data_IF_632110483557
#
_entry.id   IF_632110483557
#
_cell.length_a   1.000
_cell.length_b   1.000
_cell.length_c   1.000
_cell.angle_alpha   90.00
_cell.angle_beta   90.00
_cell.angle_gamma   90.00
#
_symmetry.space_group_name_H-M   'P 1'
#
loop_
_entity.id
_entity.type
_entity.pdbx_description
1 polymer ?
#
# COMPACT_ATOMS: atom_id res chain seq x y z
N UNK A 1 -45.34 -27.39 -44.82
CA UNK A 1 -45.69 -26.73 -44.42
C UNK A 1 -46.76 -26.61 -42.53
N UNK A 2 -47.29 -27.49 -42.49
CA UNK A 2 -47.98 -27.83 -41.41
C UNK A 2 -47.67 -27.82 -39.92
N UNK A 3 -46.15 -28.00 -39.91
CA UNK A 3 -45.43 -28.01 -38.74
C UNK A 3 -44.73 -26.29 -38.41
N UNK A 4 -44.70 -25.35 -39.63
CA UNK A 4 -43.93 -24.07 -39.73
C UNK A 4 -44.77 -23.74 -38.05
N UNK A 5 -45.34 -23.07 -37.75
CA UNK A 5 -46.04 -22.22 -36.76
C UNK A 5 -45.31 -23.33 -35.46
N UNK A 6 -44.82 -24.03 -35.27
CA UNK A 6 -43.97 -25.43 -33.86
C UNK A 6 -43.12 -25.21 -34.26
N UNK A 7 -42.58 -24.73 -35.32
CA UNK A 7 -40.60 -24.63 -35.36
C UNK A 7 -40.54 -22.88 -35.20
N UNK A 8 -41.73 -22.05 -35.05
CA UNK A 8 -41.29 -20.99 -34.83
C UNK A 8 -41.28 -20.78 -33.13
N UNK A 9 -42.37 -21.63 -32.56
CA UNK A 9 -42.03 -21.43 -30.91
C UNK A 9 -41.04 -21.99 -30.35
N UNK A 10 -40.18 -23.13 -31.05
CA UNK A 10 -38.77 -23.58 -30.52
C UNK A 10 -38.04 -22.40 -30.95
N UNK A 11 -37.81 -21.34 -31.86
CA UNK A 11 -37.23 -20.39 -32.10
C UNK A 11 -36.99 -19.74 -30.86
N UNK A 12 -37.99 -19.36 -30.17
CA UNK A 12 -38.19 -18.19 -29.31
C UNK A 12 -37.18 -18.65 -27.88
N UNK A 13 -37.13 -20.00 -27.80
CA UNK A 13 -35.60 -20.68 -26.49
C UNK A 13 -34.29 -20.13 -26.55
N UNK A 14 -34.04 -19.80 -28.18
CA UNK A 14 -32.75 -19.56 -28.62
C UNK A 14 -33.11 -18.19 -28.32
N UNK A 15 -33.52 -17.31 -28.91
CA UNK A 15 -33.88 -15.91 -29.11
C UNK A 15 -33.99 -15.29 -27.28
N UNK A 16 -34.43 -15.49 -26.28
CA UNK A 16 -34.76 -15.53 -24.98
C UNK A 16 -33.14 -15.88 -24.26
N UNK A 17 -32.22 -16.76 -24.92
CA UNK A 17 -30.82 -16.63 -24.45
C UNK A 17 -30.20 -16.03 -25.11
N UNK A 18 -30.69 -15.15 -26.09
CA UNK A 18 -29.89 -13.98 -26.98
C UNK A 18 -30.35 -12.93 -25.82
N UNK A 19 -31.07 -13.08 -25.64
CA UNK A 19 -31.47 -11.49 -24.92
C UNK A 19 -31.23 -11.64 -23.32
N UNK A 20 -30.74 -12.71 -22.43
CA UNK A 20 -29.97 -13.23 -21.59
C UNK A 20 -28.71 -12.57 -21.99
N UNK A 21 -28.24 -12.75 -22.69
CA UNK A 21 -26.87 -12.60 -22.61
C UNK A 21 -26.58 -11.31 -23.22
N UNK A 22 -27.55 -10.32 -23.77
CA UNK A 22 -27.94 -8.55 -23.81
C UNK A 22 -27.81 -8.33 -22.62
N UNK A 23 -29.13 -8.83 -22.11
CA UNK A 23 -29.17 -8.39 -20.46
C UNK A 23 -27.83 -7.84 -19.71
N UNK A 24 -26.70 -8.79 -20.03
CA UNK A 24 -25.04 -8.64 -19.33
C UNK A 24 -24.94 -7.90 -19.87
N UNK A 25 -24.98 -6.93 -20.86
CA UNK A 25 -24.12 -6.06 -21.56
C UNK A 25 -23.70 -5.03 -20.39
N UNK A 26 -24.42 -4.61 -19.38
CA UNK A 26 -24.18 -3.60 -18.13
C UNK A 26 -22.60 -3.87 -17.36
N UNK A 27 -22.23 -4.91 -17.41
CA UNK A 27 -20.90 -6.04 -16.82
C UNK A 27 -20.01 -5.21 -17.96
N UNK A 28 -20.25 -4.79 -19.92
CA UNK A 28 -19.04 -4.56 -20.25
C UNK A 28 -19.06 -3.20 -19.68
N UNK A 29 -19.75 -2.37 -19.49
CA UNK A 29 -19.83 -0.93 -19.10
C UNK A 29 -19.23 -0.46 -17.98
N UNK A 30 -19.53 -1.41 -16.76
CA UNK A 30 -18.19 -1.67 -15.54
C UNK A 30 -16.96 -1.81 -16.07
N UNK A 31 -16.60 -2.60 -16.89
CA UNK A 31 -15.13 -2.85 -16.86
C UNK A 31 -14.97 -1.65 -17.99
N UNK A 32 -15.79 -1.33 -18.63
CA UNK A 32 -15.10 0.24 -19.26
C UNK A 32 -15.06 1.20 -18.76
N UNK A 33 -15.93 1.43 -17.46
CA UNK A 33 -15.47 2.87 -16.47
C UNK A 33 -14.44 2.29 -15.57
N UNK A 34 -14.50 0.93 -14.92
CA UNK A 34 -13.06 0.24 -14.23
C UNK A 34 -11.91 0.96 -14.94
N UNK A 35 -11.79 0.04 -16.44
CA UNK A 35 -10.86 0.11 -17.05
C UNK A 35 -9.96 1.92 -17.07
N UNK A 36 -11.23 2.55 -17.55
CA UNK A 36 -10.85 4.30 -17.76
C UNK A 36 -10.23 4.65 -16.52
N UNK A 37 -10.54 4.52 -15.26
CA UNK A 37 -10.24 4.60 -14.22
C UNK A 37 -9.11 4.20 -14.04
N UNK A 38 -8.62 3.04 -13.94
CA UNK A 38 -7.13 2.62 -13.90
C UNK A 38 -6.22 2.74 -14.59
N UNK A 39 -6.76 3.18 -16.20
CA UNK A 39 -5.57 3.92 -16.62
C UNK A 39 -5.42 4.94 -16.43
N UNK A 40 -5.93 5.71 -15.60
CA UNK A 40 -5.80 6.87 -15.24
C UNK A 40 -4.36 7.25 -13.89
N UNK A 41 -4.95 6.06 -13.39
CA UNK A 41 -3.44 5.52 -11.98
C UNK A 41 -2.46 4.71 -12.53
N UNK A 42 -2.65 4.28 -14.04
CA UNK A 42 -1.53 3.62 -14.37
C UNK A 42 -0.48 4.82 -15.13
N UNK A 43 -1.49 5.97 -15.76
CA UNK A 43 -0.36 7.02 -16.50
C UNK A 43 0.06 7.87 -15.45
N UNK A 44 -0.33 8.29 -14.45
CA UNK A 44 -0.32 9.36 -13.01
C UNK A 44 1.05 8.64 -12.47
N UNK A 45 0.50 6.93 -12.07
CA UNK A 45 2.06 6.20 -11.65
C UNK A 45 3.50 6.23 -12.44
N UNK A 46 3.40 6.18 -14.20
CA UNK A 46 4.35 5.88 -14.74
C UNK A 46 4.62 7.10 -15.11
N UNK A 47 4.52 8.21 -15.06
CA UNK A 47 5.02 9.94 -14.99
C UNK A 47 6.36 9.51 -13.77
N UNK A 48 5.37 8.91 -12.62
CA UNK A 48 6.51 9.28 -11.05
C UNK A 48 7.09 7.80 -11.07
N UNK A 49 6.97 7.17 -11.53
CA UNK A 49 7.49 5.68 -11.88
C UNK A 49 9.78 6.19 -11.62
N UNK A 50 10.09 6.81 -12.44
CA UNK A 50 11.43 6.93 -12.52
C UNK A 50 11.80 7.80 -11.39
N UNK A 51 10.94 8.57 -11.12
CA UNK A 51 11.42 9.45 -9.66
C UNK A 51 11.26 8.82 -8.55
N UNK A 52 10.03 7.93 -8.50
CA UNK A 52 9.78 7.03 -7.56
C UNK A 52 11.04 6.06 -7.08
N UNK A 53 11.35 5.51 -8.15
CA UNK A 53 12.69 4.24 -8.77
C UNK A 53 13.88 5.36 -7.84
N UNK A 54 13.99 6.07 -8.23
CA UNK A 54 15.16 6.76 -7.83
C UNK A 54 15.55 7.18 -6.16
N UNK A 55 14.25 7.60 -6.13
CA UNK A 55 13.96 7.81 -4.47
C UNK A 55 14.10 6.28 -3.55
N UNK A 56 13.94 5.29 -4.34
CA UNK A 56 13.78 4.33 -3.40
C UNK A 56 15.49 3.78 -3.05
N UNK A 57 15.80 4.12 -1.26
CA UNK A 57 17.11 4.03 -1.06
C UNK A 57 16.90 2.36 -0.20
N UNK A 58 15.54 1.67 -0.78
CA UNK A 58 15.89 0.13 -0.50
C UNK A 58 15.22 -0.49 -1.32
N UNK A 59 15.23 -2.60 -1.11
CA UNK A 59 14.60 -2.85 -1.78
C UNK A 59 12.84 -3.44 -1.36
N UNK A 60 13.07 -2.95 -0.10
CA UNK A 60 11.50 -2.72 0.38
C UNK A 60 10.37 -2.33 -0.44
N UNK A 61 11.05 -0.79 -0.87
CA UNK A 61 10.29 0.26 -1.53
C UNK A 61 10.00 0.26 -2.84
N UNK A 62 11.02 -0.90 -3.79
CA UNK A 62 10.77 -1.19 -4.37
C UNK A 62 10.25 -2.50 -4.86
N UNK A 63 10.54 -3.36 -3.84
CA UNK A 63 9.48 -4.30 -3.56
C UNK A 63 7.67 -3.87 -3.76
N UNK A 64 7.50 -2.81 -2.75
CA UNK A 64 5.77 -1.93 -2.70
C UNK A 64 5.77 -1.36 -3.97
N UNK A 65 6.55 -1.07 -5.08
CA UNK A 65 6.30 -0.20 -5.71
C UNK A 65 5.75 -1.68 -7.40
N UNK A 66 6.41 -3.00 -7.40
CA UNK A 66 6.56 -3.52 -8.01
C UNK A 66 4.96 -4.87 -7.48
N UNK A 67 4.52 -4.70 -6.07
CA UNK A 67 3.33 -5.70 -5.61
C UNK A 67 2.27 -4.36 -6.24
N UNK A 68 2.22 -2.82 -6.46
CA UNK A 68 1.33 -2.49 -6.58
C UNK A 68 1.17 -2.75 -8.44
N UNK A 69 2.20 -2.55 -9.04
CA UNK A 69 1.93 -3.34 -10.33
C UNK A 69 1.26 -4.41 -10.90
N UNK A 70 1.78 -5.62 -10.25
CA UNK A 70 1.39 -6.88 -9.95
C UNK A 70 0.01 -6.41 -9.61
N UNK A 71 -0.81 -6.42 -8.94
CA UNK A 71 -2.38 -6.03 -8.26
C UNK A 71 -2.91 -5.18 -9.17
N UNK A 72 -2.59 -4.81 -9.96
CA UNK A 72 -2.61 -4.22 -11.51
C UNK A 72 -3.01 -5.23 -12.89
N UNK A 73 -2.03 -5.91 -13.02
CA UNK A 73 -1.62 -7.08 -14.01
C UNK A 73 -2.24 -8.17 -13.32
N UNK A 74 -2.94 -8.28 -12.39
CA UNK A 74 -4.06 -9.45 -11.56
C UNK A 74 -5.28 -9.36 -12.00
N UNK A 75 -5.71 -7.56 -12.22
CA UNK A 75 -7.05 -7.02 -12.51
C UNK A 75 -6.97 -7.21 -13.92
N UNK A 76 -6.26 -6.86 -14.55
CA UNK A 76 -6.53 -6.62 -16.14
C UNK A 76 -6.18 -8.25 -16.46
N UNK A 77 -5.55 -9.10 -15.78
CA UNK A 77 -5.89 -10.73 -16.44
C UNK A 77 -7.12 -11.44 -16.07
N UNK A 78 -7.97 -10.79 -14.89
CA UNK A 78 -9.21 -11.32 -14.68
C UNK A 78 -10.26 -10.84 -15.44
N UNK A 79 -10.17 -9.82 -15.75
CA UNK A 79 -10.96 -8.90 -17.12
C UNK A 79 -10.49 -9.61 -18.20
N UNK A 80 -9.50 -9.98 -18.82
CA UNK A 80 -8.92 -10.59 -20.12
C UNK A 80 -9.76 -12.24 -20.30
N UNK A 81 -10.04 -12.65 -19.24
CA UNK A 81 -10.34 -13.79 -19.04
C UNK A 81 -11.56 -14.03 -18.98
N UNK A 82 -12.24 -12.89 -18.49
CA UNK A 82 -13.82 -12.84 -18.61
C UNK A 82 -14.18 -12.12 -19.61
N UNK A 83 -13.68 -11.75 -20.29
CA UNK A 83 -14.21 -10.73 -21.99
C UNK A 83 -13.92 -12.12 -22.75
N UNK A 84 -12.94 -12.82 -22.64
CA UNK A 84 -12.60 -13.88 -23.57
C UNK A 84 -13.56 -15.32 -23.35
N UNK A 85 -13.98 -14.97 -22.37
CA UNK A 85 -15.31 -16.57 -22.15
C UNK A 85 -16.29 -16.17 -22.47
N UNK A 86 -16.61 -14.61 -22.35
CA UNK A 86 -18.07 -13.89 -23.28
C UNK A 86 -17.84 -14.01 -24.28
N UNK A 87 -16.48 -13.57 -25.12
CA UNK A 87 -16.79 -13.61 -26.62
C UNK A 87 -17.28 -15.17 -27.05
N UNK A 88 -16.61 -15.84 -26.69
CA UNK A 88 -16.35 -17.58 -27.09
C UNK A 88 -17.89 -18.35 -26.66
N UNK A 89 -19.00 -16.87 -26.13
CA UNK A 89 -20.10 -17.58 -25.71
C UNK A 89 -21.19 -16.67 -26.82
N UNK A 90 -20.53 -15.67 -26.98
CA UNK A 90 -21.43 -15.03 -28.16
C UNK A 90 -20.73 -15.81 -29.53
N UNK A 91 -19.87 -15.67 -29.75
CA UNK A 91 -19.75 -16.03 -31.15
C UNK A 91 -20.14 -17.64 -31.12
N UNK A 92 -20.45 -18.81 -30.22
CA UNK A 92 -21.24 -19.44 -30.30
C UNK A 92 -22.82 -19.31 -30.40
N UNK A 93 -23.38 -18.29 -30.13
CA UNK A 93 -24.40 -18.19 -29.96
C UNK A 93 -24.68 -17.54 -31.73
N UNK A 94 -24.07 -16.44 -32.01
CA UNK A 94 -23.99 -15.82 -33.53
C UNK A 94 -23.67 -17.07 -34.51
N UNK A 95 -23.08 -18.18 -34.37
CA UNK A 95 -23.32 -19.35 -35.12
C UNK A 95 -24.51 -20.08 -35.60
N UNK A 96 -25.28 -19.97 -33.99
CA UNK A 96 -26.01 -20.81 -34.06
C UNK A 96 -27.37 -19.75 -34.94
N UNK A 97 -27.52 -18.59 -34.24
CA UNK A 97 -28.26 -17.73 -35.02
C UNK A 97 -28.57 -18.06 -37.29
N UNK A 98 -27.02 -17.25 -36.93
CA UNK A 98 -26.88 -17.33 -38.62
C UNK A 98 -27.27 -18.84 -39.68
N UNK A 99 -27.13 -19.85 -38.65
CA UNK A 99 -27.44 -21.07 -39.09
C UNK A 99 -29.38 -21.35 -38.77
N UNK A 100 -29.92 -20.96 -38.17
CA UNK A 100 -30.98 -20.55 -37.84
C UNK A 100 -31.50 -19.81 -39.27
N UNK A 101 -31.24 -18.34 -39.15
CA UNK A 101 -31.24 -17.48 -40.01
C UNK A 101 -31.55 -18.54 -41.53
N UNK A 102 -30.09 -18.98 -42.30
CA UNK A 102 -30.10 -19.91 -43.52
C UNK A 102 -31.25 -20.20 -43.22
N UNK A 103 -31.60 -21.43 -42.22
CA UNK A 103 -32.88 -21.88 -42.54
C UNK A 103 -34.41 -21.43 -42.82
N UNK A 104 -34.52 -20.08 -42.22
CA UNK A 104 -36.06 -19.48 -42.13
C UNK A 104 -35.70 -19.34 -43.80
N UNK A 105 -34.86 -18.25 -44.30
CA UNK A 105 -34.52 -18.33 -45.60
C UNK A 105 -35.13 -18.70 -46.41
N UNK A 106 -34.95 -19.91 -46.14
CA UNK A 106 -34.99 -21.03 -47.13
C UNK A 106 -36.30 -21.75 -47.19
N UNK A 107 -36.80 -21.57 -46.06
CA UNK A 107 -38.40 -21.55 -45.74
C UNK A 107 -39.20 -20.54 -46.50
N UNK A 108 -39.17 -19.43 -46.19
CA UNK A 108 -39.46 -18.78 -46.31
C UNK A 108 -39.37 -18.45 -48.38
N UNK A 109 -38.28 -18.61 -49.21
CA UNK A 109 -38.31 -19.17 -50.57
C UNK A 109 -39.05 -19.88 -50.99
N UNK A 110 -39.51 -21.25 -50.27
CA UNK A 110 -40.32 -22.56 -50.74
C UNK A 110 -41.50 -21.98 -50.40
N UNK A 111 -42.07 -20.78 -49.14
CA UNK A 111 -43.44 -20.40 -49.25
C UNK A 111 -43.74 -19.85 -50.26
N UNK A 112 -43.22 -18.27 -50.21
CA UNK A 112 -43.30 -18.13 -52.06
C UNK A 112 -43.50 -19.24 -53.11
N UNK A 113 -42.95 -19.83 -53.28
CA UNK A 113 -42.75 -20.58 -54.42
C UNK A 113 -44.27 -22.03 -54.49
N UNK A 114 -45.04 -22.15 -53.37
CA UNK A 114 -45.64 -22.55 -52.86
C UNK A 114 -47.59 -22.14 -52.80
N UNK A 115 -47.01 -20.67 -52.99
CA UNK A 115 -48.43 -19.47 -52.87
C UNK A 115 -49.04 -20.25 -51.43
N UNK A 116 -48.23 -20.04 -49.78
CA UNK A 116 -48.47 -20.66 -48.92
C UNK A 116 -49.42 -18.93 -48.38
N UNK A 117 -50.70 -19.80 -47.76
CA UNK A 117 -51.38 -19.48 -46.97
C UNK A 117 -50.87 -17.63 -46.34
N UNK A 118 -51.24 -16.56 -46.01
CA UNK A 118 -50.80 -15.26 -45.87
C UNK A 118 -50.39 -15.40 -44.09
N UNK A 119 -51.22 -16.27 -43.10
CA UNK A 119 -50.49 -16.36 -41.82
C UNK A 119 -49.56 -17.19 -42.00
N UNK A 120 -49.00 -18.26 -42.34
CA UNK A 120 -48.10 -18.95 -42.71
C UNK A 120 -46.66 -17.84 -43.12
N UNK A 121 -47.31 -16.93 -44.34
CA UNK A 121 -46.35 -16.29 -44.86
C UNK A 121 -45.56 -15.00 -43.79
N UNK A 122 -46.58 -14.84 -42.47
CA UNK A 122 -46.29 -13.60 -41.81
C UNK A 122 -45.74 -14.23 -40.67
N UNK A 123 -45.80 -15.23 -40.15
CA UNK A 123 -45.32 -15.64 -39.31
C UNK A 123 -43.88 -16.47 -39.56
N UNK A 124 -43.67 -16.45 -41.42
CA UNK A 124 -42.09 -16.84 -41.39
C UNK A 124 -41.36 -15.67 -41.34
N UNK A 125 -42.02 -14.55 -41.90
CA UNK A 125 -41.49 -13.53 -42.11
C UNK A 125 -41.00 -12.62 -40.30
N UNK A 126 -42.37 -12.49 -39.48
CA UNK A 126 -41.47 -12.02 -38.19
C UNK A 126 -40.84 -12.92 -37.47
N UNK A 127 -40.53 -14.28 -37.73
CA UNK A 127 -39.42 -15.07 -36.78
C UNK A 127 -37.95 -15.15 -38.06
N UNK A 128 -38.02 -14.19 -39.11
CA UNK A 128 -37.03 -13.97 -39.94
C UNK A 128 -36.47 -12.99 -39.17
N UNK A 129 -37.21 -12.33 -38.88
CA UNK A 129 -37.08 -10.57 -38.66
C UNK A 129 -36.29 -11.00 -37.20
N UNK A 130 -37.28 -11.42 -36.47
CA UNK A 130 -36.52 -11.47 -34.89
C UNK A 130 -35.06 -12.16 -34.76
N UNK A 131 -35.27 -12.91 -35.33
CA UNK A 131 -33.68 -13.81 -35.54
C UNK A 131 -32.74 -12.90 -36.26
N UNK A 132 -33.25 -12.06 -37.32
CA UNK A 132 -32.30 -10.85 -37.93
C UNK A 132 -31.71 -9.75 -36.89
N UNK A 133 -32.95 -9.57 -36.17
CA UNK A 133 -32.32 -8.70 -35.26
C UNK A 133 -31.41 -9.18 -34.08
N UNK A 134 -32.14 -10.10 -33.50
CA UNK A 134 -30.52 -10.68 -32.57
C UNK A 134 -29.39 -10.75 -32.64
N UNK A 135 -29.72 -11.21 -34.56
CA UNK A 135 -28.17 -11.34 -34.97
C UNK A 135 -26.96 -10.61 -34.48
N UNK A 136 -27.97 -9.30 -35.17
CA UNK A 136 -27.51 -7.74 -35.13
C UNK A 136 -27.12 -7.27 -33.78
N UNK A 137 -27.82 -7.28 -33.22
CA UNK A 137 -27.66 -6.83 -31.68
C UNK A 137 -26.52 -7.89 -30.93
N UNK A 138 -26.38 -8.68 -31.49
CA UNK A 138 -24.99 -9.83 -30.42
C UNK A 138 -23.96 -9.39 -31.54
N UNK A 139 -24.04 -9.27 -32.32
CA UNK A 139 -22.67 -8.77 -33.39
C UNK A 139 -22.37 -7.66 -32.67
N UNK A 140 -22.91 -6.51 -32.54
CA UNK A 140 -22.73 -5.29 -32.03
C UNK A 140 -22.00 -5.42 -30.34
N UNK A 141 -22.57 -6.38 -29.45
CA UNK A 141 -22.09 -6.72 -28.34
C UNK A 141 -20.83 -7.32 -28.65
N UNK A 142 -20.33 -8.09 -29.87
CA UNK A 142 -19.64 -9.19 -30.03
C UNK A 142 -17.97 -7.79 -30.45
N UNK A 143 -18.38 -7.12 -31.65
CA UNK A 143 -17.42 -5.83 -31.50
C UNK A 143 -16.94 -4.79 -30.42
N UNK A 144 -17.88 -4.80 -29.27
CA UNK A 144 -17.83 -4.27 -28.06
C UNK A 144 -16.90 -4.97 -27.74
N UNK A 145 -17.26 -6.10 -27.22
CA UNK A 145 -15.95 -7.10 -26.32
C UNK A 145 -14.99 -7.19 -27.18
N UNK A 146 -14.23 -7.01 -28.42
CA UNK A 146 -13.48 -6.91 -29.06
C UNK A 146 -12.71 -6.10 -28.81
N UNK A 147 -13.28 -4.98 -28.71
CA UNK A 147 -12.76 -3.35 -28.63
C UNK A 147 -11.87 -3.27 -27.21
N UNK A 148 -13.05 -3.85 -26.12
CA UNK A 148 -12.97 -3.76 -24.73
C UNK A 148 -11.31 -4.85 -25.12
N UNK A 149 -11.11 -5.76 -25.35
CA UNK A 149 -10.06 -6.56 -24.91
C UNK A 149 -8.81 -6.14 -25.72
N UNK A 150 -8.94 -5.51 -26.69
CA UNK A 150 -7.96 -4.78 -27.26
C UNK A 150 -7.46 -3.80 -26.38
N UNK A 151 -8.13 -2.68 -25.43
CA UNK A 151 -7.78 -2.08 -24.18
C UNK A 151 -6.94 -2.76 -23.49
N UNK A 152 -7.95 -3.57 -23.06
CA UNK A 152 -7.15 -4.29 -21.82
C UNK A 152 -5.82 -4.75 -22.04
N UNK A 153 -5.82 -5.56 -22.85
CA UNK A 153 -4.56 -6.09 -23.54
C UNK A 153 -3.30 -4.92 -24.06
N UNK A 154 -3.86 -3.67 -24.45
CA UNK A 154 -2.55 -2.79 -24.05
C UNK A 154 -2.44 -2.21 -22.98
N UNK A 155 -3.15 -2.01 -22.10
CA UNK A 155 -3.27 -1.43 -20.89
C UNK A 155 -2.16 -2.53 -19.72
N UNK A 156 -2.73 -3.83 -20.04
CA UNK A 156 -1.50 -4.84 -19.69
C UNK A 156 -0.28 -5.00 -20.26
N UNK A 157 -0.09 -4.55 -21.28
CA UNK A 157 1.21 -4.45 -22.12
C UNK A 157 2.24 -3.37 -21.54
N UNK A 158 1.46 -2.30 -21.16
CA UNK A 158 1.94 -0.94 -20.51
C UNK A 158 2.38 -1.25 -18.66
N UNK A 159 1.26 -1.89 -18.10
CA UNK A 159 1.92 -2.49 -17.10
C UNK A 159 3.13 -3.26 -16.95
N UNK A 160 3.22 -4.36 -17.69
CA UNK A 160 4.11 -5.19 -17.92
C UNK A 160 5.70 -4.83 -18.29
N UNK A 161 5.43 -3.56 -19.10
CA UNK A 161 6.70 -2.59 -19.03
C UNK A 161 7.27 -1.89 -17.43
N UNK A 162 6.61 -1.45 -17.41
CA UNK A 162 6.45 -0.70 -16.03
C UNK A 162 7.22 -1.81 -14.48
N UNK A 163 6.61 -3.26 -14.61
CA UNK A 163 7.41 -4.33 -13.91
C UNK A 163 8.27 -4.76 -14.46
N UNK A 164 9.00 -4.65 -16.25
CA UNK A 164 10.20 -5.44 -16.19
C UNK A 164 10.86 -4.27 -15.79
N UNK A 165 10.59 -2.93 -15.77
CA UNK A 165 11.72 -2.11 -15.72
C UNK A 165 11.90 -1.52 -14.18
N UNK A 166 11.03 -2.13 -13.24
CA UNK A 166 11.03 -1.92 -12.09
C UNK A 166 12.24 -3.31 -11.55
N UNK A 167 11.75 -4.46 -12.03
CA UNK A 167 12.70 -5.54 -12.07
C UNK A 167 14.03 -5.45 -12.33
N UNK A 168 14.64 -4.65 -13.15
CA UNK A 168 16.01 -4.31 -14.28
C UNK A 168 16.48 -3.17 -12.69
N UNK A 169 15.95 -1.68 -12.30
CA UNK A 169 16.42 -1.68 -11.83
C UNK A 169 16.61 -2.39 -10.51
N UNK A 170 15.96 -3.13 -9.47
CA UNK A 170 16.42 -4.05 -8.31
C UNK A 170 17.10 -4.77 -8.83
N UNK A 171 17.59 -5.35 -10.27
CA UNK A 171 18.93 -6.09 -10.74
C UNK A 171 20.38 -5.03 -10.60
N UNK A 172 20.07 -3.92 -11.18
CA UNK A 172 21.12 -2.77 -11.17
C UNK A 172 21.51 -2.53 -9.83
N UNK A 173 20.65 -2.35 -9.03
CA UNK A 173 20.99 -2.06 -6.97
C UNK A 173 21.74 -3.21 -6.66
N UNK A 174 20.92 -4.34 -7.04
CA UNK A 174 21.55 -5.48 -6.58
C UNK A 174 23.21 -5.76 -6.73
N UNK A 175 23.57 -5.67 -8.01
CA UNK A 175 24.57 -5.62 -9.08
C UNK A 175 25.76 -4.19 -8.10
N UNK A 176 24.65 -3.25 -8.31
CA UNK A 176 25.58 -1.89 -6.98
C UNK A 176 26.04 -2.37 -5.88
N UNK A 177 25.21 -3.20 -4.85
CA UNK A 177 25.56 -3.41 -3.97
C UNK A 177 27.11 -3.84 -3.54
N UNK A 178 27.62 -4.60 -4.22
CA UNK A 178 28.87 -5.02 -4.53
C UNK A 178 30.06 -3.99 -4.96
N UNK A 179 29.28 -2.96 -5.90
CA UNK A 179 30.30 -1.52 -6.37
C UNK A 179 29.76 -0.41 -4.77
N UNK A 180 31.24 0.40 -4.50
CA UNK A 180 31.63 0.86 -3.28
C UNK A 180 30.86 2.43 -3.63
N UNK A 181 29.67 2.57 -3.76
CA UNK A 181 29.29 3.92 -4.02
C UNK A 181 29.25 4.95 -3.27
N UNK A 182 30.13 4.95 -2.57
CA UNK A 182 30.46 6.86 -1.25
C UNK A 182 32.01 6.49 -1.67
N UNK A 183 32.45 7.68 -2.14
CA UNK A 183 33.55 8.32 -2.11
C UNK A 183 34.12 8.67 -0.26
N UNK A 184 35.64 8.29 -0.35
CA UNK A 184 35.94 8.45 1.37
C UNK A 184 35.64 9.35 1.56
N UNK A 185 35.40 9.59 3.18
CA UNK A 185 35.76 11.23 3.59
C UNK A 185 36.55 12.39 3.37
N UNK A 186 37.78 11.79 2.90
CA UNK A 186 38.73 12.71 2.34
C UNK A 186 39.38 12.75 0.52
N UNK A 187 37.97 12.52 0.39
CA UNK A 187 37.87 12.69 -0.92
C UNK A 187 37.48 14.36 -1.52
N UNK A 188 38.38 14.69 -2.39
CA UNK A 188 38.59 16.25 -3.02
C UNK A 188 37.22 17.05 -3.31
N UNK A 189 36.34 16.12 -3.77
CA UNK A 189 34.39 16.81 -3.98
C UNK A 189 33.77 17.10 -2.74
N UNK A 190 34.37 16.37 -1.50
CA UNK A 190 33.71 16.58 -0.50
C UNK A 190 34.17 17.68 -0.03
N UNK A 191 35.51 18.10 0.23
CA UNK A 191 36.26 19.15 0.90
C UNK A 191 36.88 20.49 0.47
N UNK A 192 35.55 20.22 -0.90
CA UNK A 192 35.12 22.05 -2.05
C UNK A 192 33.09 22.12 -1.68
N UNK A 193 33.03 21.78 -0.71
CA UNK A 193 31.22 21.86 -1.09
C UNK A 193 31.42 22.96 0.24
N UNK A 194 30.85 24.19 -0.28
CA UNK A 194 30.51 25.20 0.73
C UNK A 194 29.76 25.52 2.17
N UNK A 195 29.76 25.38 3.48
CA UNK A 195 28.91 25.14 4.09
C UNK A 195 27.30 25.83 4.07
N UNK A 196 27.56 26.72 3.14
CA UNK A 196 26.46 27.53 2.65
C UNK A 196 25.19 26.90 1.76
N UNK A 197 26.22 26.05 0.68
CA UNK A 197 25.72 25.63 0.06
C UNK A 197 24.69 24.11 0.80
N UNK A 198 25.25 23.22 1.97
CA UNK A 198 24.73 22.48 2.41
C UNK A 198 23.54 23.19 3.92
N UNK A 199 23.73 24.04 3.91
CA UNK A 199 22.45 24.59 4.60
C UNK A 199 21.60 24.84 3.74
N UNK A 200 21.29 25.40 2.64
CA UNK A 200 20.33 25.71 1.41
C UNK A 200 19.64 24.45 1.22
N UNK A 201 20.73 23.44 0.90
CA UNK A 201 19.78 21.78 0.52
C UNK A 201 19.10 21.15 1.72
N UNK A 202 19.97 21.43 2.75
CA UNK A 202 18.96 21.19 3.91
C UNK A 202 17.49 21.68 4.52
N UNK A 203 17.47 23.25 3.74
CA UNK A 203 16.37 23.84 3.92
C UNK A 203 15.35 23.73 3.04
N UNK A 204 15.72 22.80 2.00
CA UNK A 204 14.83 22.89 1.02
C UNK A 204 14.32 21.57 1.44
N UNK A 205 14.78 20.29 1.50
CA UNK A 205 14.45 18.80 2.25
C UNK A 205 12.96 19.44 3.48
N UNK A 206 13.85 20.27 4.11
CA UNK A 206 12.78 20.57 4.73
C UNK A 206 11.65 21.14 4.95
N UNK A 207 11.68 22.27 4.01
CA UNK A 207 10.16 22.83 3.51
C UNK A 207 9.80 21.73 2.51
N UNK A 208 10.26 21.29 1.86
CA UNK A 208 9.38 19.76 0.96
C UNK A 208 8.60 19.53 2.03
N UNK A 209 9.22 18.33 3.27
CA UNK A 209 8.85 17.70 4.38
C UNK A 209 7.59 18.25 5.01
N UNK A 210 7.69 19.67 5.35
CA UNK A 210 6.80 20.50 5.85
C UNK A 210 5.63 20.72 4.75
N UNK A 211 5.59 20.91 3.19
CA UNK A 211 4.59 20.82 2.43
C UNK A 211 3.68 19.40 2.53
N UNK A 212 4.67 18.61 2.48
CA UNK A 212 4.10 17.13 2.56
C UNK A 212 3.17 17.03 3.36
N UNK A 213 2.94 17.35 5.14
CA UNK A 213 2.45 17.33 6.01
C UNK A 213 1.19 18.47 5.38
N UNK A 214 1.84 19.28 5.05
CA UNK A 214 0.30 20.47 4.98
C UNK A 214 -0.22 19.81 3.94
N UNK A 215 -0.21 19.55 3.08
CA UNK A 215 -0.92 18.46 1.93
C UNK A 215 -1.84 17.24 2.23
N UNK A 216 -1.11 16.79 3.78
CA UNK A 216 -1.77 15.41 4.18
C UNK A 216 -3.01 16.11 5.26
N UNK A 217 -2.53 17.51 6.06
CA UNK A 217 -3.69 17.92 6.83
C UNK A 217 -4.71 18.61 6.11
N UNK A 218 -4.94 19.26 4.92
CA UNK A 218 -5.82 19.99 4.03
C UNK A 218 -6.38 18.21 3.14
N UNK A 219 -5.84 16.89 2.85
CA UNK A 219 -6.32 15.71 1.95
C UNK A 219 -7.35 15.34 3.00
N UNK A 220 -6.61 14.73 4.44
CA UNK A 220 -7.15 13.64 5.26
C UNK A 220 -7.96 14.48 6.96
N UNK A 221 -8.18 15.28 6.79
CA UNK A 221 -8.78 16.39 7.62
C UNK A 221 -9.58 15.36 8.75
N UNK A 222 -10.48 14.88 7.82
CA UNK A 222 -11.26 13.44 9.12
C UNK A 222 -10.77 12.65 9.49
N UNK A 223 -9.38 11.77 9.37
CA UNK A 223 -8.61 10.94 9.74
C UNK A 223 -8.25 11.54 11.41
N UNK A 224 -7.01 12.90 10.76
CA UNK A 224 -6.31 13.45 12.07
C UNK A 224 -7.33 13.79 13.34
N UNK A 225 -9.07 14.06 12.61
CA UNK A 225 -9.99 14.36 13.73
C UNK A 225 -10.20 13.12 14.43
N UNK A 226 -10.33 11.91 13.88
CA UNK A 226 -10.55 10.91 14.66
C UNK A 226 -9.40 9.98 15.68
N UNK A 227 -8.22 10.45 14.77
CA UNK A 227 -6.84 10.48 15.71
C UNK A 227 -6.71 10.71 16.98
N UNK A 228 -7.26 11.94 17.23
CA UNK A 228 -7.44 13.01 18.04
C UNK A 228 -8.44 12.64 18.99
N UNK A 229 -9.86 12.36 18.33
CA UNK A 229 -10.80 11.49 18.87
C UNK A 229 -10.46 10.32 19.67
N UNK A 230 -9.82 9.77 19.49
CA UNK A 230 -9.33 8.46 19.61
C UNK A 230 -8.18 8.86 20.83
N UNK A 231 -7.04 9.57 21.02
CA UNK A 231 -6.33 10.44 22.03
C UNK A 231 -6.99 10.93 23.12
N UNK A 232 -8.22 11.46 23.09
CA UNK A 232 -9.13 12.05 23.89
C UNK A 232 -10.03 11.36 24.42
N UNK A 233 -10.42 9.99 23.75
CA UNK A 233 -11.18 8.74 24.39
C UNK A 233 -10.64 7.78 25.03
N UNK A 234 -9.58 7.32 24.98
CA UNK A 234 -8.57 7.06 25.67
C UNK A 234 -8.20 7.85 26.84
N UNK A 235 -7.61 8.71 26.56
CA UNK A 235 -6.78 9.84 27.98
C UNK A 235 -8.18 9.56 29.14
N UNK A 236 -9.52 9.99 28.62
CA UNK A 236 -10.59 9.77 29.11
C UNK A 236 -10.76 8.45 30.32
N UNK A 237 -11.01 7.60 29.41
CA UNK A 237 -11.06 6.45 29.66
C UNK A 237 -9.92 5.80 31.20
N UNK A 238 -8.79 6.40 30.86
CA UNK A 238 -8.11 5.60 31.50
C UNK A 238 -7.69 7.07 33.05
N UNK A 239 -8.27 8.06 32.53
CA UNK A 239 -8.41 8.97 33.91
C UNK A 239 -9.17 8.03 34.81
N UNK A 240 -10.80 7.37 33.70
CA UNK A 240 -11.70 7.42 34.89
C UNK A 240 -11.20 5.77 35.85
N UNK A 241 -10.35 5.00 35.22
CA UNK A 241 -9.52 3.40 35.40
C UNK A 241 -9.06 4.14 36.80
N UNK A 242 -8.03 5.12 36.81
CA UNK A 242 -7.38 5.74 37.92
C UNK A 242 -8.19 5.31 39.58
N UNK A 243 -9.40 6.29 39.05
CA UNK A 243 -9.80 5.78 41.05
C UNK A 243 -10.01 4.13 41.32
N UNK A 244 -10.22 3.03 40.12
CA UNK A 244 -10.44 1.53 40.39
C UNK A 244 -9.34 1.01 40.67
N UNK A 245 -8.16 1.46 39.98
CA UNK A 245 -6.43 1.08 39.81
C UNK A 245 -5.96 1.26 41.64
N UNK A 246 -6.48 2.48 42.28
CA UNK A 246 -5.84 2.98 43.38
C UNK A 246 -7.11 1.92 44.45
N UNK A 247 -7.77 1.27 43.92
CA UNK A 247 -8.66 0.41 45.03
C UNK A 247 -8.62 -0.68 44.83
N UNK A 248 -7.77 -1.20 43.60
CA UNK A 248 -7.00 -2.63 44.06
C UNK A 248 -5.62 -2.74 43.88
N UNK A 249 -4.95 -1.71 43.90
CA UNK A 249 -3.51 -1.10 44.75
C UNK A 249 -3.26 -1.16 46.38
N UNK A 250 -4.34 -1.11 46.82
CA UNK A 250 -4.54 -1.08 48.46
C UNK A 250 -4.98 -3.03 48.99
N UNK A 251 -5.03 -3.60 47.72
CA UNK A 251 -5.38 -5.40 47.88
C UNK A 251 -4.08 -5.53 47.48
N UNK A 252 -3.36 -5.32 47.26
CA UNK A 252 -1.78 -6.33 46.47
C UNK A 252 -1.03 -5.84 46.13
N UNK A 253 0.43 -5.68 47.41
CA UNK A 253 1.55 -4.97 47.05
C UNK A 253 2.12 -5.42 46.16
N UNK A 254 2.22 -6.30 45.28
CA UNK A 254 2.91 -7.34 43.91
C UNK A 254 2.57 -6.06 42.97
N UNK A 255 1.28 -5.83 43.13
CA UNK A 255 1.01 -5.34 41.40
C UNK A 255 0.97 -3.86 41.56
N UNK A 256 1.55 -3.19 42.40
CA UNK A 256 2.23 -1.79 42.66
C UNK A 256 2.69 -1.21 41.56
N UNK A 257 3.87 -2.17 40.91
CA UNK A 257 4.67 -1.95 39.84
C UNK A 257 4.14 -1.70 38.56
N UNK A 258 3.00 -2.64 38.43
CA UNK A 258 2.72 -2.80 36.95
C UNK A 258 1.59 -1.14 37.22
N UNK A 259 0.79 -0.91 38.42
CA UNK A 259 -0.18 0.16 38.24
C UNK A 259 0.26 1.57 38.45
N UNK A 260 1.99 1.72 38.66
CA UNK A 260 2.62 2.48 38.12
C UNK A 260 1.88 3.58 37.01
N UNK A 261 2.08 3.12 36.24
CA UNK A 261 1.59 3.23 34.51
C UNK A 261 0.14 4.28 34.49
N UNK A 262 -0.58 3.36 35.53
CA UNK A 262 -1.97 4.14 35.51
C UNK A 262 -1.99 5.57 36.20
N UNK A 263 -0.90 6.10 36.97
CA UNK A 263 -0.97 7.31 37.04
C UNK A 263 -0.72 8.59 36.26
N UNK A 264 -0.13 8.53 35.12
CA UNK A 264 0.04 9.15 33.80
C UNK A 264 -0.99 8.46 32.79
N UNK A 265 -2.20 8.73 33.13
CA UNK A 265 -2.80 8.11 31.38
C UNK A 265 -3.05 9.00 30.55
N UNK A 266 -2.63 10.26 29.96
CA UNK A 266 -2.16 11.03 29.43
C UNK A 266 -1.13 10.74 28.90
N UNK A 267 0.01 10.24 29.15
CA UNK A 267 1.15 9.29 28.63
C UNK A 267 0.84 8.15 28.18
N UNK A 268 -0.20 7.79 28.99
CA UNK A 268 -0.43 6.05 28.01
C UNK A 268 -1.21 5.74 27.11
N UNK A 269 -2.28 6.97 27.02
CA UNK A 269 -2.90 7.22 26.16
C UNK A 269 -2.82 7.75 24.96
N UNK A 270 -1.35 8.39 24.95
CA UNK A 270 -0.59 8.91 23.81
C UNK A 270 0.51 7.82 23.50
N UNK A 271 1.05 7.08 24.14
CA UNK A 271 1.67 5.85 24.08
C UNK A 271 0.81 4.35 23.17
N UNK A 272 -0.20 4.58 23.83
CA UNK A 272 -1.18 3.11 23.14
C UNK A 272 -2.07 3.83 21.84
N UNK A 273 -2.17 5.11 21.53
CA UNK A 273 -2.55 5.97 20.10
C UNK A 273 -1.85 5.62 19.54
N UNK A 274 -0.43 6.37 19.51
CA UNK A 274 0.83 6.21 18.96
C UNK A 274 1.20 4.62 18.57
N UNK A 275 0.86 3.54 18.88
CA UNK A 275 1.31 2.68 18.77
C UNK A 275 0.28 1.84 18.04
N UNK A 276 -1.15 2.00 18.18
CA UNK A 276 -2.07 1.63 16.99
C UNK A 276 -2.05 2.25 15.80
N UNK A 277 -1.48 3.66 15.56
CA UNK A 277 -1.57 4.33 14.65
C UNK A 277 -1.03 3.91 12.89
N UNK A 278 0.03 2.97 13.29
CA UNK A 278 0.44 2.49 11.77
C UNK A 278 -0.19 1.47 11.36
N UNK A 279 -0.83 0.60 12.41
CA UNK A 279 -1.74 -0.73 11.32
C UNK A 279 -3.31 0.42 11.29
N UNK A 280 -3.44 1.22 11.88
CA UNK A 280 -4.89 1.42 11.22
C UNK A 280 -4.58 2.38 9.95
N UNK A 281 -3.63 2.75 9.37
CA UNK A 281 -3.13 3.20 8.26
C UNK A 281 -2.62 2.32 7.08
N UNK A 282 -3.14 1.76 6.22
CA UNK A 282 -2.91 0.26 4.83
C UNK A 282 -1.79 1.31 4.29
N UNK A 283 -1.60 2.63 4.08
CA UNK A 283 -1.21 2.74 2.71
C UNK A 283 -0.82 4.59 4.00
N UNK A 284 0.66 4.22 4.54
CA UNK A 284 1.41 5.46 5.73
C UNK A 284 2.39 6.06 4.60
N UNK A 285 2.00 7.48 3.99
CA UNK A 285 3.67 8.08 3.71
C UNK A 285 4.29 8.03 4.57
N UNK A 286 6.04 7.86 4.17
CA UNK A 286 6.53 8.01 5.19
C UNK A 286 6.97 8.68 5.89
N UNK A 287 6.65 10.20 5.74
CA UNK A 287 7.07 11.22 6.64
C UNK A 287 6.18 10.85 7.92
N UNK A 288 4.71 10.80 7.90
CA UNK A 288 4.00 10.51 8.92
C UNK A 288 5.35 9.12 9.96
N UNK A 289 5.18 8.29 9.20
CA UNK A 289 6.12 7.21 10.08
C UNK A 289 7.13 7.72 11.15
N UNK A 290 7.63 9.24 10.67
CA UNK A 290 9.26 9.95 10.75
C UNK A 290 7.88 10.31 12.10
N UNK A 291 7.63 11.56 11.66
CA UNK A 291 7.15 12.35 12.74
C UNK A 291 5.90 11.44 13.88
N UNK A 292 5.33 10.47 13.77
CA UNK A 292 4.71 9.30 14.99
C UNK A 292 6.34 8.91 15.79
N UNK A 293 7.41 8.42 15.10
CA UNK A 293 8.30 7.93 15.68
C UNK A 293 9.16 9.37 16.77
N UNK A 294 8.84 10.14 16.24
CA UNK A 294 9.67 11.60 16.67
C UNK A 294 8.45 11.60 18.13
N UNK A 295 7.34 11.68 17.73
CA UNK A 295 6.31 12.05 18.64
C UNK A 295 6.32 10.67 20.16
N UNK A 296 6.34 9.65 19.58
CA UNK A 296 6.78 8.39 20.60
C UNK A 296 7.77 8.38 21.80
N UNK A 297 9.13 9.35 21.39
CA UNK A 297 10.30 9.73 22.31
C UNK A 297 9.17 10.32 23.27
N UNK A 298 8.62 11.25 23.55
CA UNK A 298 7.88 11.78 24.28
C UNK A 298 7.18 10.97 25.65
N UNK A 299 5.88 10.37 25.07
CA UNK A 299 5.49 9.24 25.65
C UNK A 299 6.05 8.38 26.49
N UNK A 300 7.46 7.65 25.59
CA UNK A 300 8.12 6.70 26.35
C UNK A 300 9.16 7.43 27.69
N UNK A 301 9.78 8.84 27.24
CA UNK A 301 10.59 9.37 28.40
C UNK A 301 9.45 9.59 29.54
N UNK A 302 8.21 10.19 29.46
CA UNK A 302 7.08 10.35 30.41
C UNK A 302 7.03 9.43 31.22
N UNK A 303 6.78 7.96 30.47
CA UNK A 303 6.47 6.69 31.05
C UNK A 303 7.86 6.01 31.62
N UNK A 304 8.79 5.50 31.25
CA UNK A 304 9.84 4.94 31.40
C UNK A 304 10.99 5.80 32.20
N UNK A 305 11.13 7.06 32.12
CA UNK A 305 12.41 7.39 33.26
C UNK A 305 11.85 7.71 34.72
N UNK A 306 10.63 7.79 35.27
CA UNK A 306 10.04 7.35 36.65
C UNK A 306 10.35 6.24 37.12
N UNK A 307 10.00 4.75 36.12
CA UNK A 307 10.01 3.75 36.71
C UNK A 307 11.98 3.32 37.07
N UNK A 308 12.80 3.87 36.04
CA UNK A 308 14.19 3.86 36.26
C UNK A 308 14.54 4.43 37.10
N UNK A 309 15.66 3.60 38.01
CA UNK A 309 16.62 4.12 39.20
C UNK A 309 17.41 5.35 38.91
N UNK A 310 17.25 6.13 39.31
CA UNK A 310 18.49 7.17 39.40
C UNK A 310 19.59 7.67 39.08
N UNK A 311 20.56 6.52 38.74
CA UNK A 311 21.87 6.16 37.87
C UNK A 311 21.35 5.96 36.66
N UNK A 312 20.11 5.68 36.37
CA UNK A 312 19.79 5.24 34.93
C UNK A 312 19.26 6.07 34.02
N UNK A 313 18.97 7.32 35.05
CA UNK A 313 17.58 8.23 33.95
C UNK A 313 18.49 9.00 32.57
N UNK A 314 19.65 9.48 33.83
CA UNK A 314 20.60 10.61 32.74
C UNK A 314 20.82 9.64 30.93
N UNK A 315 21.26 8.42 31.42
CA UNK A 315 21.25 7.65 30.27
C UNK A 315 19.78 7.12 29.19
N UNK A 316 18.86 7.12 29.60
CA UNK A 316 17.60 7.31 28.78
C UNK A 316 17.61 8.66 28.46
N UNK A 317 17.70 9.74 28.89
CA UNK A 317 17.49 11.03 28.18
C UNK A 317 18.68 11.29 27.24
N UNK A 318 19.39 10.57 27.29
CA UNK A 318 21.29 10.48 26.46
C UNK A 318 20.30 9.62 25.18
N UNK A 319 20.28 8.75 25.62
CA UNK A 319 19.74 7.48 24.26
C UNK A 319 18.33 8.04 23.41
N UNK A 320 17.26 8.81 24.14
CA UNK A 320 15.75 9.99 23.55
C UNK A 320 16.92 10.51 22.68
N UNK A 321 17.37 11.52 23.45
CA UNK A 321 18.74 12.52 22.75
C UNK A 321 19.03 11.78 21.18
N UNK A 322 19.61 11.32 21.69
CA UNK A 322 20.58 10.58 19.92
C UNK A 322 19.84 9.74 19.14
N UNK A 323 18.05 9.43 19.66
CA UNK A 323 17.37 8.42 18.29
C UNK A 323 16.77 10.04 17.85
N UNK A 324 16.62 10.96 18.73
CA UNK A 324 15.55 11.99 17.86
C UNK A 324 16.49 13.22 16.65
N UNK A 325 18.15 12.88 17.52
CA UNK A 325 19.48 13.68 16.60
C UNK A 325 19.39 12.32 15.54
N UNK A 326 19.37 11.18 15.39
CA UNK A 326 19.40 10.04 14.24
C UNK A 326 17.98 10.18 13.22
N UNK A 327 16.86 10.59 13.69
CA UNK A 327 15.49 10.73 13.24
C UNK A 327 15.73 12.23 13.01
N UNK A 328 16.53 12.97 13.02
CA UNK A 328 16.52 14.68 12.12
C UNK A 328 18.02 14.42 11.59
N UNK A 329 18.42 13.43 11.31
CA UNK A 329 19.59 12.78 9.91
C UNK A 329 19.25 12.14 9.27
N UNK A 330 18.18 11.58 8.90
CA UNK A 330 17.49 10.82 7.93
C UNK A 330 16.70 12.06 7.50
N UNK A 331 15.79 12.97 7.56
CA UNK A 331 15.65 14.31 7.49
C UNK A 331 16.29 15.36 6.52
N UNK A 332 17.94 14.67 6.57
CA UNK A 332 18.78 15.36 5.84
C UNK A 332 19.66 14.81 5.55
N UNK A 333 19.27 13.56 4.39
CA UNK A 333 20.13 12.88 3.84
C UNK A 333 20.23 13.56 2.48
N UNK A 334 20.06 14.52 1.84
CA UNK A 334 20.92 15.04 1.08
C UNK A 334 21.82 15.54 1.15
N UNK A 335 22.59 16.14 2.21
CA UNK A 335 23.95 15.89 2.81
C UNK A 335 24.93 14.65 3.48
N UNK A 336 25.55 13.54 2.53
CA UNK A 336 26.24 12.80 3.31
C UNK A 336 27.32 12.62 3.59
N UNK A 337 27.57 13.81 4.02
CA UNK A 337 29.32 14.28 4.66
C UNK A 337 28.11 14.85 5.78
N UNK A 338 27.21 15.57 6.33
CA UNK A 338 26.68 16.14 7.44
C UNK A 338 26.15 14.48 8.19
N UNK A 339 25.35 13.43 7.49
CA UNK A 339 24.59 12.64 8.15
C UNK A 339 26.05 11.24 8.19
N UNK A 340 27.20 11.52 7.69
CA UNK A 340 28.09 10.74 8.38
C UNK A 340 28.82 11.52 9.73
N UNK A 341 29.03 12.80 9.55
CA UNK A 341 29.86 13.08 10.91
C UNK A 341 29.00 13.08 11.89
N UNK A 342 27.57 13.23 11.83
CA UNK A 342 26.89 13.51 12.71
C UNK A 342 26.63 11.30 13.37
N UNK A 343 26.46 10.76 12.55
CA UNK A 343 26.91 9.58 12.86
C UNK A 343 27.96 8.91 13.49
N UNK A 344 29.74 9.41 13.23
CA UNK A 344 30.41 9.12 13.67
C UNK A 344 30.37 9.44 15.37
N UNK A 345 30.06 11.16 15.35
CA UNK A 345 29.12 11.64 16.90
C UNK A 345 28.51 10.80 17.48
N UNK A 346 27.52 10.40 16.84
CA UNK A 346 26.62 9.18 17.61
C UNK A 346 27.28 7.77 18.14
N UNK A 347 28.09 7.37 17.57
CA UNK A 347 28.98 6.49 17.68
C UNK A 347 30.14 6.49 19.09
N UNK A 348 30.62 7.68 18.72
CA UNK A 348 31.28 8.59 20.09
C UNK A 348 30.62 8.39 21.09
N UNK A 349 29.35 9.22 21.16
CA UNK A 349 28.69 9.09 22.20
C UNK A 349 28.08 7.76 22.77
N UNK A 350 27.58 7.30 22.25
CA UNK A 350 26.99 5.40 22.41
C UNK A 350 28.32 4.75 22.78
N UNK A 351 29.37 4.76 22.57
CA UNK A 351 30.33 4.12 22.94
C UNK A 351 30.92 4.98 24.99
N UNK A 352 30.75 6.01 24.43
CA UNK A 352 30.97 6.92 25.83
C UNK A 352 29.91 6.35 26.74
N UNK A 353 28.70 6.18 26.55
CA UNK A 353 27.65 6.24 27.33
C UNK A 353 27.79 4.64 27.93
N UNK A 354 28.01 3.46 27.12
CA UNK A 354 28.39 2.30 27.41
C UNK A 354 29.71 2.07 28.65
N UNK A 355 30.48 2.74 28.40
CA UNK A 355 31.64 2.79 29.10
C UNK A 355 31.50 3.29 30.37
N UNK A 356 30.26 4.70 30.43
CA UNK A 356 30.12 5.19 31.38
C UNK A 356 29.14 4.25 32.16
N UNK A 357 28.29 3.74 31.93
CA UNK A 357 27.44 2.67 32.33
C UNK A 357 27.73 0.99 33.00
N UNK A 358 28.97 0.99 32.31
CA UNK A 358 29.60 0.10 32.97
C UNK A 358 30.83 0.10 33.95
N UNK A 359 30.91 1.18 33.97
CA UNK A 359 31.77 1.99 35.32
C UNK A 359 31.28 2.46 36.86
N UNK A 360 29.83 2.98 36.19
CA UNK A 360 28.96 3.49 37.17
C UNK A 360 28.57 1.79 37.94
N UNK A 361 28.09 1.18 37.38
CA UNK A 361 27.68 -0.50 37.99
C UNK A 361 29.25 -1.12 38.86
N UNK A 362 30.02 -0.63 38.15
CA UNK A 362 31.32 -1.17 39.09
C UNK A 362 31.71 -0.50 40.26
N UNK A 363 30.98 0.67 40.26
CA UNK A 363 31.32 1.80 41.29
C UNK A 363 30.28 1.87 42.19
N UNK A 364 29.63 1.02 41.79
CA UNK A 364 28.37 0.46 43.12
C UNK A 364 28.32 -0.59 44.10
N UNK A 365 28.94 -1.55 42.93
CA UNK A 365 29.45 -2.73 43.13
C UNK A 365 30.65 -2.94 44.46
N UNK A 366 31.09 -2.11 44.08
CA UNK A 366 32.70 -1.35 45.09
C UNK A 366 31.97 -1.07 46.11
N UNK A 367 30.90 -0.75 46.60
CA UNK A 367 31.02 0.20 47.43
C UNK A 367 30.02 -0.52 48.74
N UNK A 368 28.95 -1.93 48.67
CA UNK A 368 28.77 -2.90 49.07
C UNK A 368 29.53 -3.83 49.66
N UNK A 369 31.17 -4.04 49.17
CA UNK A 369 31.53 -5.51 49.38
C UNK A 369 33.00 -4.72 50.42
N UNK A 370 32.63 -4.61 51.39
CA UNK A 370 33.84 -4.62 52.05
C UNK A 370 34.18 -5.93 52.33
N UNK A 371 34.94 -6.61 51.68
CA UNK A 371 35.85 -8.17 51.63
C UNK A 371 36.14 -7.64 50.42
N UNK A 372 38.37 -7.81 50.08
CA UNK A 372 38.92 -8.65 49.10
C UNK A 372 38.58 -9.80 48.29
N UNK A 373 38.69 -9.91 47.15
CA UNK A 373 38.05 -10.89 46.29
C UNK A 373 39.35 -11.94 45.69
N UNK A 374 39.60 -13.36 46.09
CA UNK A 374 41.21 -13.93 46.44
C UNK A 374 41.28 -14.28 44.76
N UNK A 375 40.68 -13.62 43.73
CA UNK A 375 41.28 -14.47 42.33
C UNK A 375 42.62 -13.87 41.92
N UNK A 376 43.46 -13.05 42.24
CA UNK A 376 44.60 -12.71 41.86
C UNK A 376 45.94 -13.71 41.79
N UNK A 377 45.97 -14.48 42.61
CA UNK A 377 47.23 -14.97 42.49
C UNK A 377 47.33 -16.94 42.02
N UNK A 378 47.12 -17.10 41.31
CA UNK A 378 48.14 -17.92 40.08
C UNK A 378 48.06 -17.93 38.55
N UNK A 379 49.41 -16.97 38.35
CA UNK A 379 50.49 -17.34 37.31
C UNK A 379 51.61 -17.13 37.96
N UNK A 380 52.52 -17.78 38.38
CA UNK A 380 54.00 -17.95 38.45
C UNK A 380 54.41 -18.92 37.34
N UNK A 381 55.13 -18.46 36.58
CA UNK A 381 56.00 -19.08 36.15
C UNK A 381 57.56 -18.32 36.01
#
# INVERSE_FOLDING_TARGET
MADVPAQAVSENTLLDQTDSLLARTPILDSIDDELALLERVVADRLISLRASLSAAASREAISEIEQMWRDIDRTLEDWEKDLQARGGTIDRQLAQLAARNQVWRMTMKLAREQEAPDGITSVVQDTAERLATAQASLEETRDRTLALQGKVARSRATVQEALDRTSAEEADLLKNLARRERAPLWSEAIAGTPARELGTRAMREIRSWWSEIYLLIRSETDRLVFQLLLWLGLAVVLRGSRKAARAWSASDPGAAAGMSVFERPIALAALITLLVTPGLYLSTPPAIDDAVGLLLVLPVIRLVVPLLEPPIRPALYMVSALYVIDRLRDLVEAAPLVARLVFLFEMVVAIAIVIWLVRSKALHDGSESGSPSPWSRRIRL
#
